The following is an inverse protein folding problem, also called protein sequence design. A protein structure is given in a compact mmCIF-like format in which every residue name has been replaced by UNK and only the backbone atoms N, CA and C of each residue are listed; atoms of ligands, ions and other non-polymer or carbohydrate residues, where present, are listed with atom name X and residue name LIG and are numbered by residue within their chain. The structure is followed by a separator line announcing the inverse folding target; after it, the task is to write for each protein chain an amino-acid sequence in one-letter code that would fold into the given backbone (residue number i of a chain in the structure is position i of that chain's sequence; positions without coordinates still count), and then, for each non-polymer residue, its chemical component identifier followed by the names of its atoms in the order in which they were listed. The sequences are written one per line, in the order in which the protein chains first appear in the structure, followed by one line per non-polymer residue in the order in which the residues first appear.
data_IF_911609530839
#
_entry.id   IF_911609530839
#
_cell.length_a   1.000
_cell.length_b   1.000
_cell.length_c   1.000
_cell.angle_alpha   90.00
_cell.angle_beta   90.00
_cell.angle_gamma   90.00
#
_symmetry.space_group_name_H-M   'P 1'
#
loop_
_entity.id
_entity.type
_entity.pdbx_description
1 polymer ?
#
# COMPACT_ATOMS: atom_id res chain seq x y z
N UNK A 1 16.01 -2.46 -18.27
CA UNK A 1 14.96 -1.41 -17.66
C UNK A 1 14.62 -2.59 -16.26
N UNK A 2 15.01 -1.90 -15.18
CA UNK A 2 15.04 -2.77 -13.88
C UNK A 2 13.74 -3.16 -13.82
N UNK A 3 12.98 -4.37 -13.37
CA UNK A 3 11.60 -4.65 -12.61
C UNK A 3 11.07 -3.88 -11.78
N UNK A 4 12.47 -3.95 -10.68
CA UNK A 4 12.21 -3.22 -9.73
C UNK A 4 11.44 -1.48 -9.45
N UNK A 5 11.88 -0.91 -10.31
CA UNK A 5 11.11 0.35 -10.41
C UNK A 5 9.74 0.57 -10.89
N UNK A 6 9.27 -0.41 -11.83
CA UNK A 6 7.79 -0.74 -12.00
C UNK A 6 7.09 -1.57 -10.95
N UNK A 7 7.45 -2.81 -10.34
CA UNK A 7 7.17 -3.18 -9.13
C UNK A 7 6.70 -1.77 -8.14
N UNK A 8 7.73 -1.30 -7.60
CA UNK A 8 7.72 -0.30 -6.61
C UNK A 8 6.37 0.57 -7.04
N UNK A 9 6.01 0.88 -7.98
CA UNK A 9 5.00 1.93 -8.27
C UNK A 9 4.02 1.60 -8.46
N UNK A 10 3.41 0.34 -8.88
CA UNK A 10 2.51 -0.40 -8.74
C UNK A 10 1.59 -1.00 -7.64
N UNK A 11 2.94 -1.59 -6.20
CA UNK A 11 2.62 -2.02 -5.24
C UNK A 11 2.20 -0.74 -4.68
N UNK A 12 3.14 0.45 -4.73
CA UNK A 12 2.44 2.03 -4.33
C UNK A 12 1.29 2.17 -4.22
N UNK A 13 0.64 1.54 -5.35
CA UNK A 13 -0.57 2.37 -5.69
C UNK A 13 -1.85 1.50 -5.52
N UNK A 14 -1.53 0.22 -5.44
CA UNK A 14 -2.73 -0.79 -4.70
C UNK A 14 -2.91 -0.94 -3.61
N UNK A 15 -1.42 -0.36 -2.58
CA UNK A 15 -1.73 -0.64 -1.64
C UNK A 15 -2.70 0.70 -1.02
N UNK A 16 -2.45 1.73 -1.82
CA UNK A 16 -3.13 3.30 -1.26
C UNK A 16 -4.72 2.98 -1.74
N UNK A 17 -4.95 1.88 -2.65
CA UNK A 17 -6.48 1.48 -2.74
C UNK A 17 -6.96 0.70 -1.42
N UNK A 18 -6.35 -0.80 -1.46
CA UNK A 18 -6.66 -1.34 -0.75
C UNK A 18 -6.97 -1.51 0.53
N UNK A 19 -5.94 -0.60 1.22
CA UNK A 19 -6.14 0.25 2.64
C UNK A 19 -7.51 0.79 3.01
N UNK A 20 -8.11 1.64 2.62
CA UNK A 20 -9.52 2.06 2.61
C UNK A 20 -10.32 1.26 2.41
N UNK A 21 -10.23 0.22 1.60
CA UNK A 21 -11.38 -1.00 1.08
C UNK A 21 -11.69 -2.00 2.27
N UNK A 22 -9.91 -2.32 2.68
CA UNK A 22 -10.03 -3.39 3.49
C UNK A 22 -10.44 -3.19 5.06
N UNK A 23 -9.96 -1.51 5.43
CA UNK A 23 -10.84 -1.08 6.46
C UNK A 23 -12.03 -0.66 6.86
N UNK A 24 -12.58 -0.33 5.35
CA UNK A 24 -14.14 -0.61 5.27
C UNK A 24 -15.10 -1.81 5.16
N UNK A 25 -14.51 -2.90 4.35
CA UNK A 25 -14.57 -4.45 4.93
C UNK A 25 -14.43 -4.81 6.56
N UNK A 26 -13.07 -4.35 7.28
CA UNK A 26 -13.35 -4.62 8.89
C UNK A 26 -14.51 -3.89 9.96
N UNK A 27 -14.68 -2.81 8.90
CA UNK A 27 -16.18 -2.19 9.80
C UNK A 27 -16.94 -2.97 9.63
N UNK A 28 -17.18 -3.15 8.44
CA UNK A 28 -18.66 -3.95 7.87
C UNK A 28 -18.92 -5.54 8.58
N UNK A 29 -17.93 -6.10 8.77
CA UNK A 29 -17.53 -7.49 9.30
C UNK A 29 -17.77 -7.21 10.51
N UNK A 30 -17.31 -6.27 11.38
CA UNK A 30 -17.60 -6.13 12.93
C UNK A 30 -18.63 -5.41 13.32
N UNK A 31 -19.32 -4.91 12.64
CA UNK A 31 -20.70 -4.45 12.66
C UNK A 31 -21.96 -5.66 12.19
N UNK A 32 -21.91 -6.80 11.58
CA UNK A 32 -22.20 -7.68 11.20
C UNK A 32 -22.96 -7.81 10.17
N UNK A 33 -23.14 -6.63 9.53
CA UNK A 33 -23.91 -6.33 7.68
C UNK A 33 -24.04 -7.59 7.20
N UNK A 34 -24.96 -7.48 6.64
CA UNK A 34 -25.70 -8.66 5.73
C UNK A 34 -24.93 -8.71 4.23
N UNK A 35 -24.67 -7.62 4.23
CA UNK A 35 -23.39 -7.16 2.93
C UNK A 35 -21.80 -8.30 2.32
N UNK A 36 -21.86 -9.22 3.71
CA UNK A 36 -21.02 -10.13 3.42
C UNK A 36 -21.76 -11.62 4.13
N UNK A 37 -21.89 -12.58 2.95
CA UNK A 37 -22.58 -13.66 2.65
C UNK A 37 -21.56 -15.06 3.59
N UNK A 38 -21.39 -14.93 4.97
CA UNK A 38 -20.29 -15.17 5.84
C UNK A 38 -21.12 -15.86 6.97
N UNK A 39 -21.34 -16.89 7.69
CA UNK A 39 -21.88 -17.35 8.91
C UNK A 39 -21.54 -16.85 9.43
N UNK A 40 -22.61 -16.14 10.67
CA UNK A 40 -22.80 -15.42 11.54
C UNK A 40 -21.32 -15.30 12.85
N UNK A 41 -21.55 -16.34 13.03
CA UNK A 41 -20.57 -17.29 13.86
C UNK A 41 -19.08 -17.04 13.41
N UNK A 42 -18.53 -16.71 12.34
CA UNK A 42 -17.26 -16.39 11.46
C UNK A 42 -16.96 -14.87 11.23
N UNK A 43 -17.92 -14.24 11.20
CA UNK A 43 -18.37 -13.06 10.92
C UNK A 43 -17.08 -12.04 11.44
N UNK A 44 -16.38 -12.19 12.77
CA UNK A 44 -15.60 -11.61 14.06
C UNK A 44 -14.25 -11.75 13.41
N UNK A 45 -14.21 -13.19 12.93
CA UNK A 45 -12.44 -13.85 12.19
C UNK A 45 -12.65 -13.54 10.82
N UNK A 46 -13.45 -13.09 10.19
CA UNK A 46 -12.94 -12.64 9.06
C UNK A 46 -12.74 -10.91 9.16
N UNK A 47 -13.70 -9.95 9.73
CA UNK A 47 -13.11 -8.51 10.42
C UNK A 47 -11.31 -9.04 11.09
N UNK A 48 -11.30 -9.46 11.49
CA UNK A 48 -9.77 -9.77 12.08
C UNK A 48 -8.67 -9.77 11.32
N UNK A 49 -9.38 -10.37 9.42
CA UNK A 49 -8.39 -10.97 8.75
C UNK A 49 -8.33 -9.85 7.93
N UNK A 50 -9.41 -8.78 7.71
CA UNK A 50 -9.63 -7.68 6.97
C UNK A 50 -8.44 -6.60 7.45
N UNK A 51 -8.44 -6.86 8.91
CA UNK A 51 -7.64 -5.36 9.36
C UNK A 51 -5.93 -5.70 9.62
N UNK A 52 -5.88 -7.31 9.62
CA UNK A 52 -4.34 -7.41 8.78
C UNK A 52 -3.92 -7.38 7.89
N UNK A 53 -4.74 -7.41 7.19
CA UNK A 53 -4.40 -7.49 5.70
C UNK A 53 -4.18 -6.30 5.28
N UNK A 54 -5.24 -4.99 5.63
CA UNK A 54 -5.02 -3.53 5.93
C UNK A 54 -3.50 -3.01 6.90
N UNK A 55 -3.16 -3.46 7.36
CA UNK A 55 -2.25 -3.30 8.13
C UNK A 55 -0.64 -3.81 7.29
N UNK A 56 -1.00 -5.07 6.66
CA UNK A 56 0.49 -5.37 5.95
C UNK A 56 0.55 -4.66 4.44
N UNK A 57 -0.93 -3.99 4.07
CA UNK A 57 -0.98 -3.16 2.58
C UNK A 57 -0.31 -1.74 3.42
N UNK A 58 -0.95 -1.28 4.14
CA UNK A 58 -0.26 0.24 4.78
C UNK A 58 1.09 0.32 5.10
N UNK A 59 1.80 -1.09 5.49
CA UNK A 59 3.61 -1.25 5.76
C UNK A 59 4.08 -1.46 4.51
N UNK A 60 3.44 -1.89 3.15
CA UNK A 60 3.63 -2.31 1.93
C UNK A 60 4.09 -0.93 1.25
N UNK A 61 2.68 0.16 1.56
CA UNK A 61 2.87 1.21 0.97
C UNK A 61 3.87 2.06 1.84
N UNK A 62 4.41 2.20 3.27
CA UNK A 62 5.27 2.93 3.77
C UNK A 62 6.22 2.38 3.17
N UNK A 63 6.88 1.37 2.99
CA UNK A 63 8.08 0.68 2.52
C UNK A 63 8.45 1.20 1.10
N UNK A 64 7.25 1.28 0.40
CA UNK A 64 7.50 1.34 -1.36
C UNK A 64 7.56 3.33 -1.24
N UNK A 65 7.04 3.88 -0.25
CA UNK A 65 7.01 5.24 -0.36
C UNK A 65 8.06 5.87 0.44
N UNK A 66 8.94 5.07 1.53
CA UNK A 66 10.04 5.68 1.46
C UNK A 66 11.49 5.63 0.27
N UNK A 67 10.89 4.20 0.32
CA UNK A 67 12.18 3.78 -1.27
C UNK A 67 11.76 4.94 -2.19
N UNK A 68 10.91 5.03 -2.61
CA UNK A 68 10.32 6.05 -3.55
C UNK A 68 10.54 7.32 -3.34
N UNK A 69 11.00 7.93 -1.63
CA UNK A 69 11.48 9.14 -1.49
C UNK A 69 13.06 9.21 -1.76
N UNK A 70 13.99 8.03 -0.94
CA UNK A 70 15.03 7.82 -1.13
C UNK A 70 15.50 8.03 -2.68
N UNK A 71 15.14 7.17 -3.59
CA UNK A 71 15.25 7.48 -4.77
C UNK A 71 15.07 8.06 -5.37
N UNK A 72 13.76 9.08 -5.23
CA UNK A 72 13.61 10.43 -5.94
C UNK A 72 14.98 12.10 -5.18
N UNK A 73 15.29 11.29 -4.31
CA UNK A 73 16.69 12.28 -3.79
C UNK A 73 17.74 11.83 -4.46
N UNK A 74 18.11 10.41 -4.99
CA UNK A 74 19.16 10.32 -5.68
C UNK A 74 18.96 10.79 -6.57
N UNK A 75 17.80 10.74 -7.78
CA UNK A 75 17.51 10.76 -9.32
C UNK A 75 17.54 12.57 -9.15
N UNK A 76 17.44 13.56 -8.22
CA UNK A 76 17.36 14.84 -7.77
C UNK A 76 18.94 15.34 -7.44
N UNK A 77 19.35 14.72 -7.01
CA UNK A 77 21.19 15.09 -6.79
C UNK A 77 21.68 14.51 -8.16
N UNK A 78 21.69 13.37 -8.77
CA UNK A 78 21.86 13.05 -10.37
C UNK A 78 21.58 14.06 -11.11
N UNK A 79 20.51 14.45 -11.51
CA UNK A 79 20.21 15.36 -12.39
C UNK A 79 21.00 16.94 -11.69
N UNK A 80 20.93 17.02 -10.64
CA UNK A 80 21.75 18.26 -10.18
C UNK A 80 23.50 18.18 -10.56
N UNK A 81 23.91 16.41 -10.66
CA UNK A 81 24.88 16.49 -10.91
C UNK A 81 24.99 16.37 -12.41
N UNK A 82 24.31 15.96 -13.04
CA UNK A 82 24.88 16.07 -14.60
C UNK A 82 24.24 17.54 -15.29
N UNK A 83 23.51 18.73 -14.35
CA UNK A 83 23.60 19.64 -14.61
C UNK A 83 25.07 20.32 -14.60
N UNK A 84 25.48 20.14 -13.48
CA UNK A 84 27.10 21.15 -13.66
C UNK A 84 28.63 20.25 -14.58
N UNK A 85 27.83 19.37 -15.07
CA UNK A 85 28.78 18.55 -16.15
C UNK A 85 28.48 19.61 -17.36
N UNK A 86 27.35 20.35 -17.69
CA UNK A 86 27.06 20.77 -19.32
C UNK A 86 27.30 22.39 -18.66
N UNK A 87 28.47 22.59 -17.93
CA UNK A 87 29.34 24.04 -18.00
C UNK A 87 30.80 24.24 -18.28
#
# INVERSE_FOLDING_TARGET
MSCKSGCASFCSILSAVAVPVLVYFALLCGSGSRLIEVADSKKPSAAVGCWIAAALYALTFIGCYSYKKKLSRQEKAQAAANYQLAE
#
